data_IF_543828503092
#
_entry.id   IF_543828503092
#
_cell.length_a   1.000
_cell.length_b   1.000
_cell.length_c   1.000
_cell.angle_alpha   90.00
_cell.angle_beta   90.00
_cell.angle_gamma   90.00
#
_symmetry.space_group_name_H-M   'P 1'
#
loop_
_entity.id
_entity.type
_entity.pdbx_description
1 polymer ?
#
# COMPACT_ATOMS: atom_id res chain seq x y z
N UNK A 1 -22.17 5.94 17.31
CA UNK A 1 -21.66 5.49 15.62
C UNK A 1 -20.36 4.46 15.78
N UNK A 2 -21.03 3.39 14.95
CA UNK A 2 -19.47 2.31 14.73
C UNK A 2 -18.66 3.04 13.28
N UNK A 3 -17.27 2.68 13.38
CA UNK A 3 -16.70 3.63 12.50
C UNK A 3 -16.38 2.63 11.53
N UNK A 4 -16.09 2.95 9.86
CA UNK A 4 -15.86 1.85 8.93
C UNK A 4 -14.55 1.03 9.22
N UNK A 5 -14.49 -0.73 8.93
CA UNK A 5 -14.00 -1.11 9.51
C UNK A 5 -12.87 -1.25 7.91
N UNK A 6 -11.76 -1.10 7.49
CA UNK A 6 -10.66 -1.58 7.08
C UNK A 6 -9.27 -2.91 6.93
N UNK A 7 -9.93 -3.93 6.39
CA UNK A 7 -8.94 -5.08 6.66
C UNK A 7 -7.94 -5.21 5.75
N UNK A 8 -6.65 -4.61 5.56
CA UNK A 8 -5.58 -5.00 4.80
C UNK A 8 -5.23 -6.39 5.02
N UNK A 9 -4.76 -7.49 4.01
CA UNK A 9 -4.03 -8.25 3.62
C UNK A 9 -3.02 -7.91 3.19
N UNK A 10 -1.50 -8.01 3.56
CA UNK A 10 -0.41 -7.59 2.84
C UNK A 10 0.42 -8.62 2.70
N UNK A 11 1.09 -8.90 1.50
CA UNK A 11 2.61 -9.47 1.20
C UNK A 11 3.78 -9.41 1.65
N UNK A 12 4.43 -9.55 1.98
CA UNK A 12 5.92 -9.06 2.98
C UNK A 12 6.16 -8.63 1.28
N UNK A 13 7.08 -7.22 1.97
CA UNK A 13 7.04 -5.91 1.08
C UNK A 13 8.30 -6.76 -0.01
N UNK A 14 8.32 -6.72 -1.44
CA UNK A 14 9.55 -7.22 -2.03
C UNK A 14 10.42 -5.70 -2.32
N UNK A 15 11.02 -5.44 -2.09
CA UNK A 15 12.15 -4.34 -2.44
C UNK A 15 11.35 -3.17 -2.55
N UNK A 16 10.63 -2.62 -1.69
CA UNK A 16 9.41 -1.40 -1.92
C UNK A 16 8.04 -1.69 -2.58
N UNK A 17 7.90 -2.94 -2.94
CA UNK A 17 6.40 -3.57 -3.25
C UNK A 17 5.47 -4.16 -2.72
N UNK A 18 4.47 -3.85 -2.70
CA UNK A 18 3.79 -4.76 -1.95
C UNK A 18 2.46 -5.23 -2.50
N UNK A 19 1.89 -6.26 -2.74
CA UNK A 19 0.54 -6.83 -3.01
C UNK A 19 -0.47 -6.29 -2.06
N UNK A 20 -1.42 -5.96 -2.09
CA UNK A 20 -2.51 -5.71 -0.92
C UNK A 20 -3.83 -6.09 -1.58
N UNK A 21 -4.58 -6.84 -0.42
CA UNK A 21 -6.28 -7.26 -0.45
C UNK A 21 -6.67 -6.53 0.62
N UNK A 22 -7.58 -6.01 0.26
CA UNK A 22 -8.66 -4.78 1.02
C UNK A 22 -9.80 -5.26 1.20
N UNK A 23 -10.26 -4.80 2.42
CA UNK A 23 -12.31 -5.10 2.49
C UNK A 23 -12.25 -4.19 3.22
N UNK A 24 -13.22 -3.33 2.60
CA UNK A 24 -14.16 -2.72 3.94
C UNK A 24 -15.49 -2.47 3.69
N UNK A 25 -15.58 -2.69 5.56
CA UNK A 25 -16.74 -3.04 5.91
C UNK A 25 -17.47 -1.66 6.36
N UNK A 26 -18.58 -1.26 5.62
CA UNK A 26 -19.38 -0.10 6.30
C UNK A 26 -20.58 -0.13 7.62
N UNK A 27 -20.85 -0.21 8.72
CA UNK A 27 -21.13 -0.53 9.78
C UNK A 27 -22.77 0.19 9.31
N UNK A 28 -22.82 0.91 8.76
CA UNK A 28 -24.90 1.27 8.46
C UNK A 28 -25.18 0.96 7.37
N UNK A 29 -23.72 0.38 6.39
CA UNK A 29 -24.72 -0.24 5.15
C UNK A 29 -24.52 -1.78 4.80
N UNK A 30 -25.16 -2.06 4.51
CA UNK A 30 -24.15 -3.79 3.95
C UNK A 30 -23.59 -3.91 2.59
N UNK A 31 -22.74 -2.51 2.65
CA UNK A 31 -21.63 -2.16 1.64
C UNK A 31 -20.55 -2.96 1.93
N UNK A 32 -20.52 -4.38 1.65
CA UNK A 32 -18.64 -4.79 1.35
C UNK A 32 -18.13 -4.64 0.39
N UNK A 33 -17.38 -3.82 0.15
CA UNK A 33 -16.04 -3.68 -0.79
C UNK A 33 -14.45 -3.95 -1.04
N UNK A 34 -14.35 -5.30 -1.57
CA UNK A 34 -13.26 -5.86 -1.79
C UNK A 34 -12.64 -5.81 -3.19
N UNK A 35 -11.04 -5.33 -2.99
CA UNK A 35 -10.15 -4.76 -3.55
C UNK A 35 -8.52 -5.24 -3.56
N UNK A 36 -7.70 -5.35 -4.87
CA UNK A 36 -6.39 -5.93 -4.87
C UNK A 36 -5.51 -5.41 -5.43
N UNK A 37 -4.68 -4.62 -4.61
CA UNK A 37 -4.20 -3.47 -5.54
C UNK A 37 -2.23 -3.37 -5.44
N UNK A 38 -1.88 -2.93 -6.09
CA UNK A 38 0.03 -2.46 -6.30
C UNK A 38 0.11 -1.27 -5.09
N UNK A 39 1.09 -1.74 -3.94
CA UNK A 39 1.29 -0.39 -2.91
C UNK A 39 2.74 -0.63 -3.61
N UNK A 40 3.16 0.80 -4.23
CA UNK A 40 4.30 0.53 -4.48
C UNK A 40 5.26 2.17 -3.60
N UNK A 41 6.79 1.67 -3.21
CA UNK A 41 7.55 3.12 -2.68
C UNK A 41 8.33 3.32 -3.83
N UNK A 42 8.40 4.77 -3.87
CA UNK A 42 9.06 5.63 -5.15
C UNK A 42 10.13 5.50 -5.59
N UNK A 43 10.91 4.94 -4.16
CA UNK A 43 12.13 4.14 -4.03
C UNK A 43 12.39 3.00 -4.92
N UNK A 44 11.28 2.06 -5.26
CA UNK A 44 11.30 0.74 -5.53
C UNK A 44 12.23 1.13 -7.04
N UNK A 45 13.01 0.27 -7.48
CA UNK A 45 13.84 0.08 -8.86
C UNK A 45 12.54 -0.02 -10.14
N UNK A 46 12.49 0.96 -11.01
CA UNK A 46 12.07 0.95 -12.43
C UNK A 46 11.95 -0.23 -12.52
N UNK A 47 10.88 -0.52 -13.59
CA UNK A 47 9.39 -0.08 -13.34
C UNK A 47 8.73 0.16 -12.58
N UNK A 48 8.85 -0.43 -11.16
CA UNK A 48 7.73 -0.84 -10.20
C UNK A 48 6.82 0.09 -9.90
N UNK A 49 7.24 1.36 -9.74
CA UNK A 49 6.83 2.66 -9.34
C UNK A 49 5.33 2.78 -10.50
N UNK A 50 5.62 2.88 -11.79
CA UNK A 50 5.25 2.95 -12.94
C UNK A 50 3.79 2.15 -12.92
N UNK A 51 3.66 1.00 -12.12
CA UNK A 51 2.45 -0.09 -12.21
C UNK A 51 1.77 0.18 -10.62
N UNK A 52 2.34 0.90 -9.65
CA UNK A 52 1.26 1.57 -8.72
C UNK A 52 -0.12 1.70 -8.60
N UNK A 53 -0.88 1.22 -8.32
CA UNK A 53 -1.80 1.94 -8.23
C UNK A 53 -2.37 2.82 -6.95
N UNK A 54 -1.25 2.37 -5.82
CA UNK A 54 -1.01 3.70 -5.11
C UNK A 54 0.51 3.86 -4.42
N UNK A 55 0.68 4.48 -4.95
CA UNK A 55 2.30 5.67 -4.78
C UNK A 55 2.62 6.18 -3.52
N UNK A 56 3.90 5.62 -3.00
CA UNK A 56 4.08 6.17 -1.59
C UNK A 56 5.43 6.68 -2.12
N UNK A 57 5.40 8.17 -1.44
CA UNK A 57 6.75 8.65 -1.38
C UNK A 57 6.94 9.43 -0.31
N UNK A 58 8.67 9.53 0.18
CA UNK A 58 9.05 10.39 1.31
C UNK A 58 9.10 12.32 0.51
N UNK A 59 8.52 12.76 1.18
CA UNK A 59 8.95 14.34 0.38
C UNK A 59 10.98 14.97 0.66
N UNK A 60 11.49 14.70 -0.65
CA UNK A 60 12.65 14.92 -0.35
C UNK A 60 13.20 16.18 0.78
N UNK A 61 14.27 16.03 1.96
CA UNK A 61 14.54 16.71 2.54
C UNK A 61 15.47 17.78 1.77
N UNK A 62 15.85 17.51 0.64
CA UNK A 62 17.14 17.93 0.22
C UNK A 62 16.98 17.97 -1.55
N UNK A 63 16.88 19.54 -2.29
CA UNK A 63 17.17 19.79 -3.90
C UNK A 63 15.74 19.86 -4.34
N UNK A 64 15.07 19.86 -3.40
CA UNK A 64 13.81 20.12 -3.67
C UNK A 64 13.75 22.26 -3.77
N UNK A 65 13.36 22.54 -4.81
CA UNK A 65 13.00 24.50 -4.69
C UNK A 65 12.50 24.98 -2.69
N UNK A 66 13.40 25.49 -2.39
CA UNK A 66 12.87 25.91 -1.00
C UNK A 66 11.23 26.36 -0.66
N UNK A 67 10.86 26.19 -1.53
CA UNK A 67 9.05 26.64 -1.45
C UNK A 67 8.17 25.74 -2.32
N UNK A 68 8.49 24.49 -2.50
CA UNK A 68 7.84 23.72 -3.30
C UNK A 68 6.36 23.46 -2.29
N UNK A 69 5.60 23.65 -2.83
CA UNK A 69 4.41 23.18 -2.68
C UNK A 69 4.31 21.29 -2.11
N UNK A 70 3.88 20.89 -1.27
CA UNK A 70 3.91 19.13 -1.21
C UNK A 70 2.44 18.65 -2.07
N UNK A 71 1.25 19.55 -2.10
CA UNK A 71 0.28 18.87 -2.62
C UNK A 71 0.71 18.93 -4.60
N UNK A 72 1.40 19.89 -4.81
CA UNK A 72 1.82 20.21 -6.27
C UNK A 72 2.97 19.15 -6.63
N UNK A 73 4.05 18.58 -5.41
CA UNK A 73 4.48 17.90 -5.71
C UNK A 73 4.17 16.05 -5.91
N UNK A 74 3.03 16.28 -5.24
CA UNK A 74 2.25 14.77 -4.95
C UNK A 74 1.55 14.79 -6.82
N UNK A 75 0.93 16.23 -7.23
CA UNK A 75 0.22 16.31 -8.47
C UNK A 75 1.07 15.77 -9.58
N UNK A 76 2.33 16.72 -9.37
CA UNK A 76 3.46 15.95 -10.45
C UNK A 76 3.90 14.86 -10.47
N UNK A 77 4.28 14.07 -9.41
CA UNK A 77 4.40 12.65 -9.42
C UNK A 77 2.76 11.53 -9.74
N UNK A 78 1.65 12.16 -9.82
CA UNK A 78 0.82 11.43 -9.99
C UNK A 78 0.69 11.58 -11.96
N UNK A 79 1.47 12.54 -12.34
CA UNK A 79 0.91 12.81 -13.79
C UNK A 79 2.53 11.77 -14.48
N UNK A 80 3.38 11.92 -13.51
CA UNK A 80 4.38 10.85 -13.79
C UNK A 80 3.84 8.95 -13.54
N UNK A 81 3.07 8.93 -12.74
CA UNK A 81 2.34 7.81 -12.86
C UNK A 81 1.12 7.51 -12.94
N UNK A 82 0.45 7.52 -14.04
CA UNK A 82 -0.47 7.78 -14.61
C UNK A 82 -1.69 6.06 -13.77
N UNK A 83 -1.15 5.39 -13.48
CA UNK A 83 -1.63 3.74 -13.05
C UNK A 83 -1.49 4.55 -11.47
N UNK A 84 -1.39 5.48 -10.90
CA UNK A 84 -1.65 5.46 -9.28
C UNK A 84 -2.85 6.37 -9.39
N UNK A 85 -3.94 5.62 -8.57
CA UNK A 85 -5.10 6.35 -8.54
C UNK A 85 -4.75 7.27 -7.19
N UNK A 86 -3.80 6.65 -5.95
CA UNK A 86 -3.27 7.35 -5.10
C UNK A 86 -1.89 7.69 -5.04
N UNK A 87 -1.59 8.83 -5.11
CA UNK A 87 -0.50 9.14 -4.78
C UNK A 87 -0.30 9.89 -3.01
N UNK A 88 0.69 8.91 -2.38
CA UNK A 88 0.71 10.00 -1.09
C UNK A 88 2.28 10.15 -0.82
N UNK A 89 2.43 11.16 -0.49
CA UNK A 89 3.61 12.44 -0.10
C UNK A 89 3.97 12.53 1.27
N UNK A 90 4.37 12.36 2.20
CA UNK A 90 4.29 12.65 3.53
C UNK A 90 6.12 13.22 4.04
N UNK A 91 5.94 13.62 4.72
CA UNK A 91 7.01 13.99 5.36
C UNK A 91 6.44 14.15 7.36
N UNK A 92 7.05 13.40 8.34
CA UNK A 92 6.99 12.86 9.11
C UNK A 92 5.11 13.01 9.57
N UNK A 93 4.58 13.85 10.41
CA UNK A 93 3.24 13.22 10.93
C UNK A 93 2.48 14.35 9.78
N UNK A 94 3.20 14.54 8.84
CA UNK A 94 1.81 15.15 7.55
C UNK A 94 2.19 14.33 6.19
N UNK A 95 0.97 14.10 5.66
CA UNK A 95 0.82 13.24 4.49
C UNK A 95 -0.41 13.99 3.52
N UNK A 96 0.18 14.77 2.51
CA UNK A 96 -0.54 15.00 1.25
C UNK A 96 -0.93 13.82 0.21
N UNK A 97 -1.96 13.33 0.32
CA UNK A 97 -2.79 12.64 -0.94
C UNK A 97 -3.24 13.34 -2.32
N UNK A 98 -3.00 12.60 -3.17
CA UNK A 98 -3.18 13.15 -4.36
C UNK A 98 -4.87 11.67 -5.19
N UNK A 99 -5.59 11.85 -4.91
CA UNK A 99 -7.10 11.09 -4.49
C UNK A 99 -7.70 11.46 -5.70
N UNK A 100 -7.53 10.22 -6.75
CA UNK A 100 -8.37 10.64 -8.43
C UNK A 100 -9.05 11.94 -8.97
N UNK A 101 -8.11 12.79 -8.71
CA UNK A 101 -8.13 13.99 -9.75
C UNK A 101 -8.22 15.33 -7.87
N UNK A 102 -8.43 14.91 -6.56
CA UNK A 102 -8.53 15.74 -5.40
C UNK A 102 -7.48 15.72 -4.60
N UNK A 103 -6.63 16.93 -3.87
CA UNK A 103 -6.07 16.95 -3.14
C UNK A 103 -6.95 16.57 -1.50
N UNK A 104 -5.81 16.20 -0.71
CA UNK A 104 -5.81 15.95 0.73
C UNK A 104 -5.58 15.95 1.61
N UNK A 105 -5.00 16.55 2.51
CA UNK A 105 -4.18 16.27 3.94
C UNK A 105 -4.37 15.79 4.68
N UNK A 106 -3.81 14.76 5.50
CA UNK A 106 -3.90 13.62 6.25
C UNK A 106 -2.93 14.23 7.50
N UNK A 107 -3.20 14.43 8.53
CA UNK A 107 -2.25 14.71 9.54
C UNK A 107 -2.44 13.26 10.66
N UNK A 108 -1.58 12.60 11.12
CA UNK A 108 -0.85 12.17 12.08
C UNK A 108 -0.96 12.44 13.75
N UNK A 109 -2.01 12.15 14.48
CA UNK A 109 -2.00 12.68 15.85
C UNK A 109 -0.90 12.07 16.79
N UNK A 110 -0.90 12.37 17.87
CA UNK A 110 -0.46 11.64 18.78
C UNK A 110 -1.43 10.95 19.88
N UNK A 111 -0.73 9.63 19.58
CA UNK A 111 -2.20 8.67 20.95
C UNK A 111 -2.89 7.55 19.48
N UNK A 112 -2.53 7.74 18.88
CA UNK A 112 -3.18 7.09 17.43
C UNK A 112 -2.29 5.75 17.04
N UNK A 113 -2.99 4.63 16.76
CA UNK A 113 -1.88 3.56 15.95
C UNK A 113 -1.24 4.12 15.29
N UNK A 114 -0.27 4.54 14.60
CA UNK A 114 0.31 5.23 13.96
C UNK A 114 0.47 4.15 12.98
N UNK A 115 -0.16 3.93 12.06
CA UNK A 115 -0.53 2.92 10.57
C UNK A 115 0.77 3.94 9.52
N UNK A 116 1.58 3.36 8.88
CA UNK A 116 2.46 4.04 7.92
C UNK A 116 1.40 4.40 7.27
N UNK A 117 2.11 5.99 6.86
CA UNK A 117 1.40 6.71 5.99
C UNK A 117 1.03 5.42 4.11
N UNK A 118 2.21 4.40 3.94
CA UNK A 118 1.85 3.33 3.25
C UNK A 118 0.45 3.13 3.20
N UNK A 119 0.05 2.43 4.94
CA UNK A 119 -0.74 2.04 4.73
C UNK A 119 -2.25 2.59 4.71
N UNK A 120 -2.19 4.06 4.96
CA UNK A 120 -3.52 5.57 4.31
C UNK A 120 -3.49 5.14 3.18
N UNK A 121 -2.07 5.14 2.12
CA UNK A 121 -2.68 4.80 1.01
C UNK A 121 -3.32 3.87 0.58
N UNK A 122 -2.85 2.86 1.03
CA UNK A 122 -4.22 1.58 0.55
C UNK A 122 -5.64 1.96 0.96
N UNK A 123 -5.72 2.36 2.45
CA UNK A 123 -7.03 2.65 2.95
C UNK A 123 -7.71 4.19 2.10
N UNK A 124 -7.00 5.01 1.42
CA UNK A 124 -7.49 5.83 0.44
C UNK A 124 -7.63 4.97 -0.66
N UNK A 125 -7.08 4.37 -1.37
CA UNK A 125 -7.60 3.71 -2.64
C UNK A 125 -8.53 2.80 -2.38
N UNK A 126 -9.00 1.76 -1.22
CA UNK A 126 -9.99 1.12 -1.43
C UNK A 126 -11.46 2.06 -1.30
N UNK A 127 -11.02 3.06 -0.40
CA UNK A 127 -12.01 4.64 -0.35
C UNK A 127 -12.52 4.68 -1.78
N UNK A 128 -11.87 5.18 -2.26
CA UNK A 128 -12.11 5.82 -4.17
C UNK A 128 -13.09 4.28 -4.08
N UNK A 129 -12.54 3.41 -4.06
CA UNK A 129 -12.64 2.27 -5.19
C UNK A 129 -13.81 2.08 -4.92
N UNK A 130 -14.65 2.58 -3.21
CA UNK A 130 -15.79 2.23 -2.65
C UNK A 130 -16.93 2.88 -3.11
N UNK A 131 -16.00 3.73 -3.92
CA UNK A 131 -17.38 5.07 -4.39
C UNK A 131 -17.56 6.44 -3.39
N UNK A 132 -16.83 6.31 -2.18
CA UNK A 132 -17.06 7.16 -1.11
C UNK A 132 -16.14 8.11 -1.19
N UNK A 133 -16.59 9.66 -1.16
CA UNK A 133 -16.46 10.64 -0.93
C UNK A 133 -15.14 10.81 -0.02
N UNK A 134 -13.92 11.16 -1.28
CA UNK A 134 -12.14 11.74 -0.45
C UNK A 134 -12.69 12.49 0.64
N UNK A 135 -12.91 13.72 0.77
CA UNK A 135 -13.70 14.49 1.90
C UNK A 135 -14.10 14.18 2.92
N UNK A 136 -14.90 13.36 3.28
CA UNK A 136 -15.18 11.78 4.22
C UNK A 136 -14.51 11.22 4.83
N UNK A 137 -12.87 10.83 4.26
CA UNK A 137 -12.04 10.10 4.45
C UNK A 137 -11.46 10.58 6.01
N UNK A 138 -11.93 10.34 7.10
CA UNK A 138 -11.15 10.80 8.36
C UNK A 138 -10.58 9.64 8.58
N UNK A 139 -9.28 10.17 9.03
CA UNK A 139 -8.44 9.05 9.49
C UNK A 139 -8.83 8.49 11.32
N UNK A 140 -9.81 9.09 11.57
CA UNK A 140 -10.06 9.09 13.01
C UNK A 140 -11.65 8.41 13.15
N UNK A 141 -12.22 8.37 12.12
CA UNK A 141 -13.14 7.46 12.30
C UNK A 141 -13.04 6.09 11.59
N UNK A 142 -12.00 5.60 11.20
CA UNK A 142 -11.56 4.71 10.73
C UNK A 142 -10.64 3.44 11.72
N UNK A 143 -10.91 2.21 11.20
CA UNK A 143 -10.57 1.41 11.95
C UNK A 143 -9.80 0.43 10.92
N UNK A 144 -8.26 0.65 11.21
CA UNK A 144 -7.68 -0.61 10.60
C UNK A 144 -7.03 -1.91 10.83
N UNK A 145 -7.49 -2.90 10.31
CA UNK A 145 -7.31 -4.18 11.03
C UNK A 145 -6.11 -4.55 9.67
N UNK A 146 -4.59 -4.96 9.88
CA UNK A 146 -4.08 -5.29 9.07
C UNK A 146 -2.89 -7.09 9.17
N UNK A 147 -2.97 -7.36 8.91
CA UNK A 147 -2.36 -8.97 8.58
C UNK A 147 -1.18 -8.94 7.45
N UNK A 148 -0.20 -9.65 7.92
CA UNK A 148 0.98 -9.57 6.71
C UNK A 148 0.67 -10.75 6.72
N UNK A 149 1.11 -11.45 5.33
CA UNK A 149 1.01 -12.61 5.08
C UNK A 149 2.87 -12.89 4.85
N UNK A 150 3.33 -14.21 5.32
CA UNK A 150 4.45 -14.57 5.23
C UNK A 150 5.04 -15.56 5.07
N UNK A 151 5.99 -16.13 3.81
CA UNK A 151 6.82 -17.67 3.72
C UNK A 151 5.54 -18.78 4.18
N UNK A 152 5.02 -19.09 3.10
CA UNK A 152 5.40 -20.60 3.56
C UNK A 152 6.85 -20.95 3.06
N UNK A 153 7.19 -21.55 4.17
CA UNK A 153 8.83 -22.14 3.81
C UNK A 153 8.75 -23.33 2.82
N UNK A 154 9.21 -22.90 1.75
CA UNK A 154 9.60 -23.72 0.86
C UNK A 154 11.05 -24.71 1.51
N UNK A 155 10.67 -25.35 2.29
CA UNK A 155 11.79 -26.00 2.88
C UNK A 155 12.96 -26.11 2.12
N UNK A 156 13.96 -25.78 1.74
CA UNK A 156 15.23 -25.68 1.05
C UNK A 156 15.89 -27.24 0.95
N UNK A 157 15.22 -27.91 2.40
CA UNK A 157 15.30 -29.77 2.08
C UNK A 157 14.61 -30.30 2.13
N UNK A 158 13.92 -30.90 0.89
CA UNK A 158 14.02 -31.76 0.57
C UNK A 158 15.05 -32.51 -0.50
N UNK A 159 16.27 -32.78 0.03
CA UNK A 159 17.01 -33.28 -0.72
C UNK A 159 16.01 -34.40 -1.31
N UNK A 160 16.48 -35.00 -2.76
CA UNK A 160 16.39 -36.04 -3.21
C UNK A 160 17.24 -37.09 -2.69
N UNK A 161 17.64 -37.92 -1.60
CA UNK A 161 17.90 -38.78 -1.23
C UNK A 161 17.32 -40.15 -1.73
N UNK A 162 17.75 -40.39 -2.64
CA UNK A 162 17.52 -42.01 -3.22
C UNK A 162 18.69 -42.22 -4.79
N UNK A 163 19.17 -42.30 -4.50
CA UNK A 163 19.75 -43.43 -5.91
C UNK A 163 19.77 -44.65 -5.41
N UNK A 164 18.39 -45.08 -5.96
CA UNK A 164 17.64 -46.29 -6.19
C UNK A 164 18.86 -47.52 -6.13
N UNK A 165 18.55 -48.79 -5.86
CA UNK A 165 19.73 -49.72 -5.79
C UNK A 165 19.05 -50.83 -7.32
N UNK A 166 20.16 -50.91 -8.19
CA UNK A 166 20.12 -52.23 -8.56
C UNK A 166 20.13 -51.10 -10.52
N UNK A 167 21.38 -51.76 -11.36
CA UNK A 167 20.81 -53.19 -11.92
C UNK A 167 23.15 -53.53 -12.53
N UNK A 168 22.94 -54.46 -12.18
CA UNK A 168 23.42 -55.39 -13.26
C UNK A 168 24.54 -55.33 -14.03
N UNK A 169 25.68 -56.04 -13.83
CA UNK A 169 27.20 -56.60 -14.89
C UNK A 169 27.76 -55.64 -15.10
N UNK A 170 29.41 -56.12 -15.19
CA UNK A 170 30.04 -57.12 -15.70
C UNK A 170 31.59 -57.09 -15.75
N UNK A 171 31.95 -58.07 -15.09
CA UNK A 171 33.81 -58.05 -15.41
C UNK A 171 34.27 -59.09 -14.38
#
# INVERSE_FOLDING_TARGET
MTAPTVRLTEDVPQRGVRRTWATLLHPDRPVRVADEHLRVRLSAAHPMPLLADALVAELPSVGLPLHEDPARYAAGLADCHPGALVVAVYRGPHCWLRLGGRDRLLTREAGWPAQSWAVWASVAHLWLVAGLDPAALDPSAVRVVRTVRGYASASPWASPDGPGPGTSGSG
#
